data_IF_304723597441
#
_entry.id   IF_304723597441
#
_cell.length_a   1.000
_cell.length_b   1.000
_cell.length_c   1.000
_cell.angle_alpha   90.00
_cell.angle_beta   90.00
_cell.angle_gamma   90.00
#
_symmetry.space_group_name_H-M   'P 1'
#
loop_
_entity.id
_entity.type
_entity.pdbx_description
1 polymer ?
#
# COMPACT_ATOMS: atom_id res chain seq x y z
N UNK A 1 3.28 0.50 7.92
CA UNK A 1 1.85 1.39 7.89
C UNK A 1 0.45 0.26 7.44
N UNK A 2 -0.83 0.43 7.89
CA UNK A 2 -1.69 0.16 6.88
C UNK A 2 -1.95 0.23 5.30
N UNK A 3 -1.96 -0.68 4.41
CA UNK A 3 -2.14 -0.78 3.34
C UNK A 3 -3.20 0.26 2.52
N UNK A 4 -4.78 0.39 3.35
CA UNK A 4 -5.50 1.92 3.42
C UNK A 4 -4.81 3.31 3.56
N UNK A 5 -3.73 3.54 4.22
CA UNK A 5 -2.97 4.45 4.49
C UNK A 5 -2.41 4.70 3.42
N UNK A 6 -1.27 3.60 3.50
CA UNK A 6 -0.77 3.82 1.74
C UNK A 6 -1.01 4.05 0.49
N UNK A 7 -2.60 3.80 0.24
CA UNK A 7 -3.12 3.86 -0.66
C UNK A 7 -3.73 5.33 -0.76
N UNK A 8 -4.19 6.32 0.53
CA UNK A 8 -4.37 7.01 0.42
C UNK A 8 -3.26 8.44 0.81
N UNK A 9 -2.19 7.47 1.21
CA UNK A 9 -0.44 8.67 0.89
C UNK A 9 -0.37 8.45 -0.51
N UNK A 10 -0.14 7.62 -1.65
CA UNK A 10 -0.43 7.57 -2.78
C UNK A 10 -1.94 8.42 -3.92
N UNK A 11 -2.85 8.70 -3.17
CA UNK A 11 -3.90 9.20 -4.28
C UNK A 11 -4.78 8.32 -4.60
N UNK A 12 -4.57 6.53 -4.39
CA UNK A 12 -5.20 5.63 -4.89
C UNK A 12 -6.35 5.21 -4.16
N UNK A 13 -7.27 4.53 -4.63
CA UNK A 13 -8.43 4.03 -3.81
C UNK A 13 -8.13 2.81 -3.12
N UNK A 14 -8.49 2.65 -1.68
CA UNK A 14 -7.91 1.42 -0.68
C UNK A 14 -8.23 0.58 -1.63
N UNK A 15 -9.05 -0.13 -2.13
CA UNK A 15 -10.00 -1.04 -3.20
C UNK A 15 -8.73 -1.18 -4.29
N UNK A 16 -8.23 -0.14 -4.92
CA UNK A 16 -7.33 -0.61 -5.96
C UNK A 16 -5.75 -0.85 -5.42
N UNK A 17 -5.35 -0.06 -4.39
CA UNK A 17 -4.75 -1.34 -3.63
C UNK A 17 -4.35 -2.78 -2.71
N UNK A 18 -5.62 -3.31 -2.64
CA UNK A 18 -6.10 -3.94 -2.31
C UNK A 18 -5.92 -5.35 -3.13
N UNK A 19 -6.82 -5.04 -4.64
CA UNK A 19 -6.54 -5.83 -5.85
C UNK A 19 -5.15 -6.02 -6.06
N UNK A 20 -4.75 -4.96 -6.28
CA UNK A 20 -3.06 -5.06 -6.52
C UNK A 20 -2.46 -6.03 -5.50
N UNK A 21 -2.41 -6.13 -4.28
CA UNK A 21 -2.22 -7.10 -3.34
C UNK A 21 -2.32 -8.00 -3.66
N UNK A 22 -3.52 -8.27 -3.93
CA UNK A 22 -4.65 -9.64 -4.53
C UNK A 22 -4.14 -10.34 -5.65
N UNK A 23 -3.60 -9.69 -6.60
CA UNK A 23 -2.73 -9.95 -7.47
C UNK A 23 -1.48 -10.25 -7.73
N UNK A 24 -0.48 -9.93 -6.25
CA UNK A 24 0.90 -9.34 -6.62
C UNK A 24 1.72 -8.68 -7.19
N UNK A 25 0.63 -7.17 -7.56
CA UNK A 25 0.95 -6.49 -8.56
C UNK A 25 1.40 -5.13 -7.59
N UNK A 26 1.35 -5.37 -6.10
CA UNK A 26 1.99 -4.24 -5.50
C UNK A 26 3.06 -4.20 -5.27
N UNK A 27 3.61 -2.73 -6.05
CA UNK A 27 4.98 -2.07 -6.18
C UNK A 27 5.62 -2.34 -4.68
N UNK A 28 5.30 -2.79 -4.00
CA UNK A 28 5.68 -2.56 -2.41
C UNK A 28 5.27 -3.60 -1.35
N UNK A 29 6.27 -4.46 -0.81
CA UNK A 29 6.26 -5.74 0.22
C UNK A 29 4.86 -5.26 0.96
N UNK A 30 4.25 -6.23 1.10
CA UNK A 30 2.83 -6.05 2.53
C UNK A 30 1.94 -7.41 2.68
N UNK A 31 1.83 -7.84 3.87
CA UNK A 31 1.68 -8.92 4.49
C UNK A 31 0.28 -8.80 5.29
N UNK A 32 -0.53 -9.90 5.11
CA UNK A 32 -1.69 -9.75 5.82
C UNK A 32 -1.28 -10.77 7.16
N UNK A 33 -1.88 -9.65 8.13
CA UNK A 33 -1.72 -10.57 10.32
C UNK A 33 -3.32 -11.57 9.87
N UNK A 34 -2.63 -12.19 10.99
CA UNK A 34 -3.72 -12.82 11.47
C UNK A 34 -5.39 -13.12 11.83
N UNK A 35 -5.16 -11.55 12.01
CA UNK A 35 -6.41 -10.53 12.29
C UNK A 35 -6.94 -10.39 10.63
N UNK A 36 -6.55 -10.04 9.74
CA UNK A 36 -7.00 -9.86 8.11
C UNK A 36 -6.73 -8.16 8.40
N UNK A 37 -5.54 -7.72 8.64
CA UNK A 37 -5.11 -6.09 8.37
C UNK A 37 -3.81 -6.38 7.53
N UNK A 38 -4.01 -5.93 6.31
CA UNK A 38 -2.94 -5.69 5.39
C UNK A 38 -1.99 -4.60 5.77
N UNK A 39 -0.71 -5.01 5.81
CA UNK A 39 0.27 -4.34 6.61
C UNK A 39 1.33 -4.01 5.62
N UNK A 40 1.91 -2.82 5.16
CA UNK A 40 2.65 -2.86 3.69
C UNK A 40 4.21 -2.25 4.85
N UNK A 41 4.94 -3.07 4.13
CA UNK A 41 6.65 -3.53 4.70
C UNK A 41 7.64 -2.29 3.90
N UNK A 42 7.07 -1.13 4.54
CA UNK A 42 8.16 0.48 3.49
C UNK A 42 7.58 1.33 5.15
N UNK A 43 8.96 1.94 5.22
CA UNK A 43 8.75 3.30 5.62
C UNK A 43 8.20 4.41 5.60
N UNK A 44 7.23 5.19 5.80
CA UNK A 44 6.11 6.19 5.44
C UNK A 44 6.83 6.88 4.22
N UNK A 45 6.63 6.67 2.48
CA UNK A 45 7.22 7.29 1.48
C UNK A 45 6.94 9.20 1.85
N UNK A 46 8.32 9.08 2.45
CA UNK A 46 8.33 11.24 2.06
C UNK A 46 8.04 10.98 0.72
N UNK A 47 7.05 12.41 0.58
CA UNK A 47 6.71 11.99 -0.77
C UNK A 47 7.34 11.84 -1.89
N UNK A 48 7.22 11.17 -2.77
CA UNK A 48 7.86 10.63 -3.88
C UNK A 48 7.79 11.94 -5.25
N UNK A 49 8.22 12.28 -4.75
CA UNK A 49 8.37 13.85 -5.49
C UNK A 49 8.47 13.34 -6.99
N UNK A 50 7.06 13.06 -7.44
CA UNK A 50 6.63 13.21 -9.02
C UNK A 50 7.79 14.12 -9.88
N UNK A 51 8.93 14.20 -9.83
CA UNK A 51 9.75 14.93 -10.52
C UNK A 51 8.92 14.97 -12.25
N UNK A 52 8.28 16.04 -12.60
CA UNK A 52 7.92 16.52 -13.95
C UNK A 52 8.84 17.22 -14.40
#
# INVERSE_FOLDING_TARGET
>A
MKLSDRARANGIPHKTAWLWWRRGKLPVPAHETPAGTSLVDMPEREEAEAVL
#
